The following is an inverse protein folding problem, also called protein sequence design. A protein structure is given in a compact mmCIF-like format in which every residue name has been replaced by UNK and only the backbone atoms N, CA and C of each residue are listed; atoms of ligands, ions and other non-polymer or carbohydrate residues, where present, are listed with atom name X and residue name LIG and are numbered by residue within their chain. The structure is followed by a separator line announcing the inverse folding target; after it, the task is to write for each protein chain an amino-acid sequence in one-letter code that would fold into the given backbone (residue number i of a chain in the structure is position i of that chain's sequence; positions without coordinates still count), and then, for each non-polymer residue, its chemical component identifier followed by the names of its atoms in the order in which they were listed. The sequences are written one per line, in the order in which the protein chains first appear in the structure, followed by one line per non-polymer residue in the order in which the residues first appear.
data_IF_966534022464
#
_entry.id   IF_966534022464
#
_cell.length_a   1.000
_cell.length_b   1.000
_cell.length_c   1.000
_cell.angle_alpha   90.00
_cell.angle_beta   90.00
_cell.angle_gamma   90.00
#
_symmetry.space_group_name_H-M   'P 1'
#
loop_
_entity.id
_entity.type
_entity.pdbx_description
1 polymer ?
#
# COMPACT_ATOMS: atom_id res chain seq x y z
N UNK A 1 22.07 -7.74 7.16
CA UNK A 1 21.09 -7.10 7.88
C UNK A 1 19.90 -6.59 6.58
N UNK A 2 20.18 -6.23 5.48
CA UNK A 2 19.42 -6.13 4.34
C UNK A 2 18.79 -7.45 3.66
N UNK A 3 19.17 -8.33 3.36
CA UNK A 3 18.89 -9.44 3.35
C UNK A 3 17.62 -9.94 4.02
N UNK A 4 17.99 -9.83 5.25
CA UNK A 4 16.82 -10.20 6.63
C UNK A 4 15.18 -9.62 5.98
N UNK A 5 15.82 -8.38 6.03
CA UNK A 5 14.60 -7.06 5.88
C UNK A 5 13.85 -7.06 4.97
N UNK A 6 14.91 -7.25 3.37
CA UNK A 6 14.16 -7.73 2.29
C UNK A 6 13.26 -8.73 2.48
N UNK A 7 13.99 -10.12 2.58
CA UNK A 7 12.77 -11.11 2.99
C UNK A 7 11.31 -10.50 3.48
N UNK A 8 11.90 -10.20 4.49
CA UNK A 8 10.45 -9.65 6.19
C UNK A 8 9.61 -8.72 4.99
N UNK A 9 10.34 -7.85 4.20
CA UNK A 9 9.22 -6.92 3.24
C UNK A 9 8.57 -7.67 2.08
N UNK A 10 9.11 -8.20 1.23
CA UNK A 10 8.51 -9.44 0.44
C UNK A 10 7.69 -10.04 1.01
N UNK A 11 7.78 -10.74 1.98
CA UNK A 11 6.78 -12.30 2.73
C UNK A 11 5.53 -11.16 3.37
N UNK A 12 5.87 -10.07 3.37
CA UNK A 12 4.48 -9.25 4.11
C UNK A 12 4.01 -8.29 3.68
N UNK A 13 4.66 -7.97 2.15
CA UNK A 13 3.86 -7.61 0.94
C UNK A 13 2.75 -8.50 0.55
N UNK A 14 2.86 -10.02 0.66
CA UNK A 14 1.63 -10.10 0.18
C UNK A 14 0.46 -10.49 1.34
N UNK A 15 0.77 -10.40 2.43
CA UNK A 15 -0.27 -10.18 3.29
C UNK A 15 -1.19 -9.24 3.13
N UNK A 16 -0.24 -7.94 2.86
CA UNK A 16 -0.82 -6.25 2.57
C UNK A 16 -1.59 -6.43 1.35
N UNK A 17 -0.89 -7.14 0.28
CA UNK A 17 -2.05 -6.96 -1.10
C UNK A 17 -3.31 -7.75 -0.78
N UNK A 18 -3.09 -9.07 -0.09
CA UNK A 18 -4.34 -9.99 -0.16
C UNK A 18 -4.95 -9.09 0.40
N UNK A 19 -4.86 -8.08 1.91
CA UNK A 19 -5.55 -7.50 2.95
C UNK A 19 -6.60 -6.49 2.08
N UNK A 20 -5.58 -5.63 1.59
CA UNK A 20 -5.80 -5.11 0.40
C UNK A 20 -7.46 -4.97 -0.33
N UNK A 21 -6.77 -6.05 -1.17
CA UNK A 21 -7.54 -6.17 -2.32
C UNK A 21 -9.17 -7.34 -1.54
N UNK A 22 -9.06 -7.74 -0.12
CA UNK A 22 -10.07 -8.22 0.95
C UNK A 22 -11.04 -7.08 1.27
N UNK A 23 -10.13 -5.82 1.50
CA UNK A 23 -11.10 -4.55 1.96
C UNK A 23 -11.59 -3.86 0.75
N UNK A 24 -11.01 -3.49 -0.31
CA UNK A 24 -11.57 -3.30 -1.11
C UNK A 24 -12.94 -3.60 -2.03
N UNK A 25 -12.96 -5.30 -2.12
CA UNK A 25 -13.80 -6.09 -2.70
C UNK A 25 -14.89 -6.14 -1.53
N UNK A 26 -14.77 -5.94 -0.72
CA UNK A 26 -15.80 -6.31 0.65
C UNK A 26 -16.37 -4.32 0.46
N UNK A 27 -15.82 -3.46 0.81
CA UNK A 27 -16.24 -2.39 0.75
C UNK A 27 -17.10 -1.91 -0.84
N UNK A 28 -16.45 -2.54 -1.91
CA UNK A 28 -17.50 -2.27 -3.17
C UNK A 28 -18.51 -2.84 -3.19
N UNK A 29 -18.39 -4.31 -2.16
CA UNK A 29 -19.48 -5.64 -2.33
C UNK A 29 -20.44 -4.70 -1.61
N UNK A 30 -20.31 -3.99 -0.18
CA UNK A 30 -21.12 -3.40 0.65
C UNK A 30 -21.97 -2.23 0.44
N UNK A 31 -21.36 -1.40 -0.73
CA UNK A 31 -21.90 -0.43 -1.42
C UNK A 31 -22.83 -0.59 -2.47
N UNK A 32 -22.46 -1.36 -3.13
CA UNK A 32 -23.18 -1.95 -4.45
C UNK A 32 -24.67 -3.04 -3.91
N UNK A 33 -24.31 -3.32 -3.06
CA UNK A 33 -25.57 -4.31 -2.50
C UNK A 33 -26.37 -3.44 -1.33
N UNK A 34 -25.84 -2.61 -0.71
CA UNK A 34 -26.35 -1.49 -0.10
C UNK A 34 -26.69 -2.19 1.31
N UNK A 35 -25.65 -3.39 1.83
CA UNK A 35 -25.76 -3.89 2.83
C UNK A 35 -25.21 -2.79 3.90
N UNK A 36 -26.16 -3.34 5.48
CA UNK A 36 -25.40 -2.83 6.50
C UNK A 36 -24.24 -2.81 7.05
N UNK A 37 -23.70 -1.65 7.61
CA UNK A 37 -22.04 -1.51 7.77
C UNK A 37 -21.97 -2.13 9.37
N UNK A 38 -21.06 -3.51 9.38
CA UNK A 38 -21.10 -4.09 10.79
C UNK A 38 -19.76 -4.10 11.44
N UNK A 39 -19.63 -5.04 12.71
CA UNK A 39 -18.02 -4.88 13.07
C UNK A 39 -17.17 -5.53 12.12
N UNK A 40 -17.88 -6.61 10.99
CA UNK A 40 -16.89 -7.77 10.24
C UNK A 40 -16.03 -6.29 9.21
N UNK A 41 -17.04 -5.69 8.66
CA UNK A 41 -16.63 -4.80 7.40
C UNK A 41 -15.77 -3.82 8.51
N UNK A 42 -15.68 -3.24 9.46
CA UNK A 42 -14.82 -2.37 10.14
C UNK A 42 -13.58 -3.38 10.34
N UNK A 43 -13.75 -4.11 11.39
CA UNK A 43 -12.29 -4.91 11.28
C UNK A 43 -11.20 -5.50 10.18
N UNK A 44 -11.69 -5.56 8.98
CA UNK A 44 -10.90 -6.02 7.70
C UNK A 44 -10.67 -4.17 7.27
N UNK A 45 -11.44 -3.18 7.06
CA UNK A 45 -10.60 -1.88 6.81
C UNK A 45 -9.81 -1.33 7.95
N UNK A 46 -9.42 -2.36 9.34
CA UNK A 46 -8.59 -1.62 9.96
C UNK A 46 -7.63 -2.59 9.94
N UNK A 47 -7.76 -3.68 9.02
CA UNK A 47 -6.43 -4.50 9.00
C UNK A 47 -5.45 -3.78 8.21
N UNK A 48 -6.28 -3.47 6.64
CA UNK A 48 -5.80 -2.72 5.86
C UNK A 48 -4.95 -1.64 6.08
N UNK A 49 -5.94 -0.98 7.26
CA UNK A 49 -4.62 0.38 7.32
C UNK A 49 -3.32 -0.62 8.28
N UNK A 50 -3.97 -1.63 9.40
CA UNK A 50 -2.45 -1.80 10.29
C UNK A 50 -1.14 -2.23 9.84
N UNK A 51 -1.46 -3.55 8.80
CA UNK A 51 -0.76 -3.76 8.17
C UNK A 51 -0.18 -3.12 6.91
N UNK A 52 -0.91 -2.60 5.95
CA UNK A 52 -0.05 -1.22 5.04
C UNK A 52 1.25 -0.62 5.74
N UNK A 53 0.72 0.31 7.27
CA UNK A 53 1.77 1.00 7.93
C UNK A 53 2.51 -0.05 8.32
N UNK A 54 2.57 -1.06 8.60
CA UNK A 54 3.87 -1.86 9.29
C UNK A 54 4.28 -2.19 8.16
N UNK A 55 4.06 -2.44 6.84
CA UNK A 55 4.89 -2.28 5.37
C UNK A 55 5.52 -1.41 4.93
N UNK A 56 5.09 -0.37 5.75
CA UNK A 56 5.57 1.15 4.95
C UNK A 56 6.63 1.24 5.96
N UNK A 57 6.75 0.77 7.50
CA UNK A 57 7.54 0.98 8.40
C UNK A 57 8.82 -0.10 8.15
N UNK A 58 9.04 -1.26 7.94
CA UNK A 58 9.73 -1.90 7.15
C UNK A 58 10.06 -1.54 5.76
N UNK A 59 9.30 -0.89 4.81
CA UNK A 59 9.81 -0.58 3.23
C UNK A 59 10.67 0.51 3.53
N UNK A 60 10.40 1.80 4.63
CA UNK A 60 11.44 2.66 5.01
C UNK A 60 13.10 2.32 5.10
N UNK A 61 12.61 1.44 6.11
CA UNK A 61 14.20 0.43 6.86
C UNK A 61 14.89 0.16 5.32
N UNK A 62 13.92 -0.61 4.67
CA UNK A 62 14.94 -1.19 3.40
C UNK A 62 15.32 -0.37 2.96
N UNK A 63 14.64 0.69 2.33
CA UNK A 63 15.12 2.19 1.24
C UNK A 63 16.22 2.68 1.86
N UNK A 64 16.99 2.50 3.29
CA UNK A 64 18.14 3.04 3.59
C UNK A 64 19.16 2.22 3.54
N UNK A 65 18.73 0.85 4.01
CA UNK A 65 19.66 0.12 3.41
C UNK A 65 19.91 -0.66 2.76
N UNK A 66 19.46 -0.78 1.42
CA UNK A 66 18.81 -1.31 0.50
C UNK A 66 20.30 -0.97 -0.73
N UNK A 67 21.12 -1.75 -1.31
CA UNK A 67 21.82 -0.79 -2.41
C UNK A 67 21.04 -0.55 -3.31
N UNK A 68 19.78 -0.52 -4.05
CA UNK A 68 19.32 -0.09 -4.79
C UNK A 68 17.82 0.81 -4.44
N UNK A 69 17.79 1.30 -2.96
CA UNK A 69 17.07 2.50 -2.32
C UNK A 69 17.92 3.65 -2.27
N UNK A 70 18.03 4.01 -1.20
CA UNK A 70 18.84 5.94 -1.10
C UNK A 70 20.06 5.60 -1.85
N UNK A 71 20.73 4.14 -1.18
CA UNK A 71 22.63 3.95 -1.76
C UNK A 71 22.45 4.25 -2.95
N UNK A 72 21.65 3.77 -4.13
CA UNK A 72 21.35 4.10 -5.60
C UNK A 72 21.69 5.47 -6.18
N UNK A 73 20.90 6.30 -5.11
CA UNK A 73 21.14 7.75 -5.50
C UNK A 73 22.14 7.94 -4.66
N UNK A 74 22.87 7.67 -3.58
CA UNK A 74 24.09 8.40 -3.54
C UNK A 74 25.07 7.67 -4.24
N UNK A 75 25.04 6.72 -4.78
CA UNK A 75 26.65 6.23 -5.34
C UNK A 75 26.28 6.60 -6.74
N UNK A 76 25.02 6.63 -7.60
CA UNK A 76 25.26 7.25 -9.17
C UNK A 76 24.72 7.96 -9.61
N UNK A 77 24.17 9.09 -8.68
CA UNK A 77 23.52 10.26 -8.89
C UNK A 77 21.90 10.03 -9.29
N UNK A 78 21.48 11.08 -9.21
CA UNK A 78 19.92 10.99 -9.78
C UNK A 78 20.08 10.75 -11.00
N UNK A 79 20.70 11.71 -11.52
CA UNK A 79 20.44 11.92 -13.57
C UNK A 79 20.45 10.72 -13.62
N UNK A 80 21.26 9.65 -13.03
CA UNK A 80 21.20 8.24 -13.87
C UNK A 80 20.39 6.95 -13.44
N UNK A 81 19.78 6.95 -12.13
CA UNK A 81 18.86 6.67 -11.27
C UNK A 81 17.75 6.96 -12.33
N UNK A 82 17.09 8.07 -12.85
CA UNK A 82 16.24 8.34 -13.53
C UNK A 82 16.35 7.90 -14.85
N UNK A 83 17.40 7.35 -15.92
CA UNK A 83 17.37 7.16 -16.97
C UNK A 83 17.55 5.68 -16.93
N UNK A 84 18.21 4.82 -15.80
CA UNK A 84 17.79 3.44 -15.97
C UNK A 84 16.13 3.08 -15.39
N UNK A 85 15.34 2.52 -15.74
CA UNK A 85 14.30 2.12 -15.29
C UNK A 85 14.19 1.20 -14.41
N UNK A 86 14.60 0.15 -13.95
CA UNK A 86 15.25 -0.39 -12.92
C UNK A 86 14.92 0.30 -11.42
N UNK A 87 16.59 0.95 -11.29
CA UNK A 87 16.94 2.13 -10.49
C UNK A 87 15.51 3.31 -10.23
N UNK A 88 15.04 3.49 -11.05
CA UNK A 88 14.14 4.51 -11.04
C UNK A 88 12.93 3.61 -10.22
N UNK A 89 13.02 2.93 -10.52
CA UNK A 89 11.60 1.38 -9.93
C UNK A 89 11.66 1.42 -8.52
N UNK A 90 12.76 1.19 -8.07
CA UNK A 90 13.49 1.01 -6.71
C UNK A 90 13.70 1.79 -5.76
N UNK A 91 14.01 3.07 -6.64
CA UNK A 91 14.37 4.11 -5.50
C UNK A 91 13.54 5.17 -5.75
N UNK A 92 12.71 5.07 -6.50
CA UNK A 92 11.93 6.61 -6.57
C UNK A 92 10.71 6.22 -6.94
N UNK A 93 9.86 5.49 -7.99
CA UNK A 93 8.67 5.23 -8.40
C UNK A 93 7.92 4.38 -7.57
N UNK A 94 8.63 3.32 -6.98
CA UNK A 94 8.28 2.50 -5.88
C UNK A 94 7.31 2.90 -4.46
N UNK A 95 8.67 3.41 -3.61
CA UNK A 95 8.37 4.22 -2.24
C UNK A 95 7.66 5.37 -2.62
N UNK A 96 7.53 6.04 -3.78
CA UNK A 96 6.66 7.04 -3.55
C UNK A 96 5.18 6.98 -3.72
N UNK A 97 5.05 5.62 -4.99
CA UNK A 97 3.61 5.23 -5.01
C UNK A 97 2.98 4.52 -3.68
N UNK A 98 3.93 3.63 -3.27
CA UNK A 98 3.31 3.21 -2.07
C UNK A 98 3.22 4.00 -0.86
N UNK A 99 3.99 5.13 -0.46
CA UNK A 99 3.73 6.26 1.16
C UNK A 99 2.03 7.22 0.09
N UNK A 100 1.95 6.97 -1.14
CA UNK A 100 0.74 7.80 -1.39
C UNK A 100 -0.42 6.03 -1.33
N UNK A 101 -0.37 5.47 -1.65
CA UNK A 101 -0.97 3.90 -1.36
C UNK A 101 -1.49 4.01 0.15
N UNK A 102 -0.70 4.42 1.16
CA UNK A 102 -0.66 4.44 2.69
C UNK A 102 -1.80 5.84 2.80
N UNK A 103 -1.23 6.92 2.37
CA UNK A 103 -2.36 8.27 2.46
C UNK A 103 -3.49 7.67 2.02
N UNK A 104 -3.72 7.36 0.71
CA UNK A 104 -5.18 6.72 0.37
C UNK A 104 -6.16 5.87 1.50
N UNK A 105 -5.03 4.97 2.00
CA UNK A 105 -5.80 4.06 2.81
C UNK A 105 -5.89 4.72 4.07
N UNK A 106 -5.03 5.67 4.48
CA UNK A 106 -5.28 6.31 5.81
C UNK A 106 -6.91 7.19 5.61
N UNK A 107 -6.66 8.33 4.49
CA UNK A 107 -8.04 8.95 4.38
C UNK A 107 -9.26 8.24 4.47
N UNK A 108 -9.11 6.87 3.73
CA UNK A 108 -10.21 6.03 3.62
C UNK A 108 -10.80 5.31 5.16
N UNK A 109 -9.83 5.08 5.62
CA UNK A 109 -10.19 4.58 7.30
C UNK A 109 -10.51 6.20 8.00
N UNK A 110 -9.51 6.61 7.86
CA UNK A 110 -10.37 8.02 8.74
C UNK A 110 -11.47 8.50 8.59
N UNK A 111 -11.75 9.09 7.57
CA UNK A 111 -13.27 9.33 6.90
C UNK A 111 -14.51 8.66 7.40
N UNK A 112 -14.28 7.01 6.52
CA UNK A 112 -15.33 6.41 6.82
C UNK A 112 -16.20 6.76 7.93
N UNK A 113 -15.30 6.52 9.37
CA UNK A 113 -15.89 6.32 10.59
C UNK A 113 -16.26 7.68 10.98
N UNK A 114 -16.14 8.80 10.06
CA UNK A 114 -17.12 10.08 10.95
C UNK A 114 -18.48 9.74 9.90
N UNK A 115 -18.57 8.45 9.47
CA UNK A 115 -19.91 8.78 8.13
C UNK A 115 -20.89 7.80 8.87
N UNK A 116 -22.35 8.12 9.42
CA UNK A 116 -23.01 7.92 10.16
C UNK A 116 -23.82 6.72 9.23
N UNK A 117 -24.13 7.01 7.83
CA UNK A 117 -25.02 5.99 7.99
C UNK A 117 -24.13 4.73 6.61
N UNK A 118 -24.19 3.68 6.97
CA UNK A 118 -23.58 2.60 6.19
C UNK A 118 -23.29 2.72 4.77
N UNK A 119 -23.96 3.09 4.16
CA UNK A 119 -24.07 3.55 2.51
C UNK A 119 -22.57 4.24 2.59
N UNK A 120 -22.45 5.39 3.17
CA UNK A 120 -21.57 6.48 3.20
C UNK A 120 -20.03 5.96 3.92
N UNK A 121 -20.46 5.35 5.00
CA UNK A 121 -19.10 4.16 5.28
C UNK A 121 -18.48 3.61 4.08
N UNK A 122 -19.50 2.50 3.23
CA UNK A 122 -18.88 2.10 2.28
C UNK A 122 -18.46 2.60 0.96
N UNK A 123 -19.13 3.66 0.80
CA UNK A 123 -18.91 4.82 -0.46
C UNK A 123 -17.21 5.11 0.05
N UNK A 124 -16.76 5.91 1.17
CA UNK A 124 -15.60 6.21 1.56
C UNK A 124 -14.94 5.06 1.36
N UNK A 125 -14.71 4.25 1.85
CA UNK A 125 -14.00 3.08 1.89
C UNK A 125 -13.29 2.02 0.44
N UNK A 126 -14.96 2.58 -0.63
CA UNK A 126 -14.70 2.17 -1.79
C UNK A 126 -13.79 2.94 -2.50
N UNK A 127 -14.05 4.15 -2.81
CA UNK A 127 -13.74 5.30 -3.43
C UNK A 127 -11.67 4.64 -3.05
N UNK A 128 -11.53 5.36 -1.70
CA UNK A 128 -10.20 5.09 -1.43
C UNK A 128 -9.24 4.24 -1.35
N UNK A 129 -9.97 3.01 -1.42
CA UNK A 129 -9.27 1.76 -1.23
C UNK A 129 -8.88 1.20 -2.29
N UNK A 130 -10.19 1.56 -3.06
CA UNK A 130 -9.98 1.22 -4.69
C UNK A 130 -8.74 1.95 -5.49
N UNK A 131 -8.72 3.69 -5.28
CA UNK A 131 -7.08 4.37 -5.39
C UNK A 131 -6.14 4.10 -5.38
N UNK A 132 -6.03 3.21 -3.95
CA UNK A 132 -4.64 2.77 -3.39
C UNK A 132 -4.76 1.48 -3.73
N UNK A 133 -5.17 0.48 -4.23
CA UNK A 133 -4.76 -0.85 -4.92
C UNK A 133 -4.45 -0.26 -6.33
N UNK A 134 -5.17 0.37 -7.15
CA UNK A 134 -4.49 0.72 -8.16
C UNK A 134 -3.50 1.19 -8.62
N UNK A 135 -2.94 2.19 -7.25
CA UNK A 135 -1.46 2.61 -7.08
C UNK A 135 -0.36 1.68 -6.68
N UNK A 136 -0.92 0.66 -5.60
CA UNK A 136 -0.08 -0.43 -5.13
C UNK A 136 0.35 -1.25 -6.44
N UNK A 137 -0.97 -1.71 -7.10
CA UNK A 137 -0.41 -2.67 -8.03
C UNK A 137 0.20 -2.08 -9.48
N UNK A 138 0.29 -0.99 -9.52
CA UNK A 138 0.72 0.12 -10.80
C UNK A 138 2.44 -0.19 -10.07
N UNK A 139 3.06 -0.47 -9.39
CA UNK A 139 4.69 -0.66 -8.53
C UNK A 139 4.60 -1.32 -7.79
N UNK A 140 4.54 -2.10 -7.31
CA UNK A 140 5.16 -3.30 -6.84
C UNK A 140 5.80 -4.06 -7.91
N UNK A 141 7.49 -4.46 -7.59
CA UNK A 141 8.11 -4.81 -8.36
C UNK A 141 8.25 -6.14 -8.84
N UNK A 142 7.25 -6.29 -9.53
CA UNK A 142 6.35 -7.87 -10.09
C UNK A 142 7.43 -9.04 -10.45
N UNK A 143 8.65 -8.34 -10.99
CA UNK A 143 9.55 -9.25 -11.46
C UNK A 143 10.47 -10.18 -10.10
N UNK A 144 10.38 -8.98 -8.71
CA UNK A 144 11.20 -9.89 -7.84
C UNK A 144 10.00 -10.92 -7.05
N UNK A 145 8.60 -11.33 -7.73
CA UNK A 145 8.29 -12.69 -7.00
C UNK A 145 7.90 -13.69 -7.85
N UNK A 146 9.03 -14.03 -8.79
CA UNK A 146 8.53 -14.76 -9.50
C UNK A 146 10.46 -15.14 -10.03
#
# INVERSE_FOLDING_TARGET
MYTTFQFIHSYWAYLVLLVVVLATINALAGFFSKREYGAKDFRISLFALIVTHIQLLIGLILYFISPLGLQNITNSGMGEVMKNSEYRLYAVEHPLVMILTVVFITIGYSKHKKKLLSQGKFKTLAIFYTIALVLMLSRIPWAQWF
#
